data_IF_925696353200
#
_entry.id   IF_925696353200
#
_cell.length_a   1.000
_cell.length_b   1.000
_cell.length_c   1.000
_cell.angle_alpha   90.00
_cell.angle_beta   90.00
_cell.angle_gamma   90.00
#
_symmetry.space_group_name_H-M   'P 1'
#
loop_
_entity.id
_entity.type
_entity.pdbx_description
1 polymer ?
#
# COMPACT_ATOMS: atom_id res chain seq x y z
N UNK A 1 10.79 24.90 -3.37
CA UNK A 1 9.41 24.59 -3.69
C UNK A 1 8.91 23.95 -2.92
N UNK A 2 6.89 24.71 -2.54
CA UNK A 2 6.85 23.54 -2.00
C UNK A 2 6.61 22.11 -2.31
N UNK A 3 6.13 21.44 -1.63
CA UNK A 3 6.40 20.04 -1.77
C UNK A 3 4.90 19.73 -2.24
N UNK A 4 4.27 18.96 -3.68
CA UNK A 4 2.74 18.94 -4.47
C UNK A 4 1.91 18.73 -3.11
N UNK A 5 0.91 18.88 -2.69
CA UNK A 5 0.28 18.15 -1.48
C UNK A 5 -0.23 17.04 -2.07
N UNK A 6 0.23 15.82 -1.80
CA UNK A 6 -0.05 14.52 -2.01
C UNK A 6 -1.63 14.12 -1.85
N UNK A 7 -2.22 13.23 -1.65
CA UNK A 7 -3.40 12.48 -0.72
C UNK A 7 -3.51 12.21 0.26
N UNK A 8 -3.90 12.24 1.09
CA UNK A 8 -4.19 11.33 2.72
C UNK A 8 -3.93 10.34 2.55
N UNK A 9 -3.60 8.96 2.07
CA UNK A 9 -4.28 7.83 2.30
C UNK A 9 -4.96 7.39 3.64
N UNK A 10 -5.86 7.23 3.28
CA UNK A 10 -6.25 6.75 4.90
C UNK A 10 -5.73 5.18 5.40
N UNK A 11 -5.98 4.42 4.37
CA UNK A 11 -5.15 3.02 4.24
C UNK A 11 -4.19 2.87 2.85
N UNK A 12 -3.59 2.10 3.45
CA UNK A 12 -2.40 1.40 2.38
C UNK A 12 -2.38 -0.10 2.79
N UNK A 13 -2.54 -1.19 1.62
CA UNK A 13 -2.96 -2.39 1.82
C UNK A 13 -2.21 -2.78 0.89
N UNK A 14 -1.17 -3.96 1.12
CA UNK A 14 -0.13 -4.51 0.48
C UNK A 14 -1.34 -6.05 0.37
N UNK A 15 -1.66 -6.67 -1.03
CA UNK A 15 -1.80 -8.03 -0.63
C UNK A 15 -0.67 -9.15 -1.32
N UNK A 16 -0.79 -10.34 -0.70
CA UNK A 16 -0.31 -11.32 -1.01
C UNK A 16 -0.59 -12.13 -1.27
N UNK A 17 0.01 -13.43 -1.91
CA UNK A 17 -0.37 -14.65 -1.90
C UNK A 17 0.26 -16.19 -0.78
N UNK A 18 0.60 -15.58 0.30
CA UNK A 18 1.39 -16.61 0.90
C UNK A 18 1.21 -16.06 2.50
N UNK A 19 0.97 -16.57 3.24
CA UNK A 19 0.62 -16.06 4.81
C UNK A 19 2.12 -15.63 5.23
N UNK A 20 3.20 -16.52 4.85
CA UNK A 20 4.99 -16.52 5.46
C UNK A 20 5.33 -14.97 5.10
N UNK A 21 4.74 -14.21 3.64
CA UNK A 21 5.20 -13.02 3.31
C UNK A 21 4.40 -12.05 4.25
N UNK A 22 2.93 -11.73 4.86
CA UNK A 22 2.33 -10.91 5.28
C UNK A 22 3.64 -10.13 6.62
N UNK A 23 4.49 -11.16 7.64
CA UNK A 23 4.79 -9.90 8.14
C UNK A 23 6.08 -9.37 8.06
N UNK A 24 6.79 -10.01 6.63
CA UNK A 24 7.88 -9.31 6.21
C UNK A 24 7.18 -7.88 5.19
N UNK A 25 6.03 -8.40 4.36
CA UNK A 25 5.68 -6.80 3.96
C UNK A 25 4.96 -5.91 4.76
N UNK A 26 4.42 -6.37 5.97
CA UNK A 26 3.90 -4.97 6.83
C UNK A 26 5.71 -4.50 7.59
N UNK A 27 6.51 -5.63 8.29
CA UNK A 27 7.67 -4.83 8.33
C UNK A 27 8.16 -3.56 7.20
N UNK A 28 8.46 -4.09 6.07
CA UNK A 28 8.59 -2.90 5.06
C UNK A 28 7.90 -1.91 4.79
N UNK A 29 6.44 -2.42 5.04
CA UNK A 29 5.53 -0.76 5.23
C UNK A 29 5.80 -0.11 6.43
N UNK A 30 5.89 -0.76 7.37
CA UNK A 30 6.55 0.29 8.56
C UNK A 30 8.02 1.06 8.65
N UNK A 31 8.76 0.18 8.15
CA UNK A 31 9.77 1.26 7.40
C UNK A 31 9.66 2.38 7.25
N UNK A 32 9.09 1.93 5.95
CA UNK A 32 8.85 3.44 5.01
C UNK A 32 7.90 4.44 5.96
N UNK A 33 6.88 3.77 6.70
CA UNK A 33 5.96 5.54 7.57
C UNK A 33 7.23 5.76 8.74
N UNK A 34 8.28 4.78 9.13
CA UNK A 34 9.41 5.13 10.31
C UNK A 34 10.55 6.23 9.94
N UNK A 35 10.64 6.11 8.24
CA UNK A 35 11.54 7.31 7.14
C UNK A 35 10.45 8.37 6.47
N UNK A 36 8.88 8.81 7.44
CA UNK A 36 8.25 9.81 7.22
C UNK A 36 8.00 10.02 5.39
N UNK A 37 8.07 8.56 4.93
CA UNK A 37 7.84 8.38 3.54
C UNK A 37 6.20 7.85 3.20
N UNK A 38 5.62 7.55 4.78
CA UNK A 38 4.19 7.34 4.74
C UNK A 38 3.78 8.63 5.52
N UNK A 39 2.45 9.11 5.82
CA UNK A 39 2.45 9.25 7.24
C UNK A 39 1.96 8.52 8.41
N UNK A 40 2.21 8.91 9.31
CA UNK A 40 1.98 8.31 10.76
C UNK A 40 0.58 7.80 10.76
N UNK A 41 -0.18 8.94 10.27
CA UNK A 41 -1.66 8.61 10.89
C UNK A 41 -2.31 7.29 9.57
N UNK A 42 -1.66 7.34 8.66
CA UNK A 42 -2.21 6.32 7.51
C UNK A 42 -2.20 4.20 7.95
N UNK A 43 -3.16 4.03 8.06
CA UNK A 43 -3.22 2.96 8.42
C UNK A 43 -2.35 1.52 7.82
N UNK A 44 -1.63 1.48 7.54
CA UNK A 44 -0.85 0.01 7.06
C UNK A 44 -0.75 -1.14 7.31
N UNK A 45 -1.63 -2.03 6.41
CA UNK A 45 -1.89 -3.38 5.96
C UNK A 45 -0.94 -5.00 5.14
N UNK A 46 -0.48 -5.56 5.14
CA UNK A 46 -0.01 -6.26 4.63
C UNK A 46 -1.05 -7.80 4.45
N UNK A 47 -1.91 -7.68 3.86
CA UNK A 47 -2.79 -8.83 3.78
C UNK A 47 -2.64 -10.12 3.08
N UNK A 48 -3.32 -11.47 3.43
CA UNK A 48 -2.58 -12.90 3.13
C UNK A 48 -4.40 -12.60 1.93
N UNK A 49 -4.07 -13.23 0.82
CA UNK A 49 -5.14 -14.01 -0.16
C UNK A 49 -5.76 -15.06 0.33
N UNK A 50 -6.98 -14.47 0.33
CA UNK A 50 -8.02 -15.90 0.80
C UNK A 50 -7.85 -17.28 0.40
N UNK A 51 -7.29 -17.50 -0.61
CA UNK A 51 -6.49 -18.67 -1.50
C UNK A 51 -5.51 -18.09 -2.53
N UNK A 52 -4.69 -19.57 -2.95
CA UNK A 52 -3.09 -18.94 -3.56
C UNK A 52 -3.98 -18.85 -4.76
N UNK A 53 -3.89 -18.18 -6.04
CA UNK A 53 -4.45 -17.83 -7.29
C UNK A 53 -5.55 -17.11 -7.39
N UNK A 54 -6.01 -16.99 -6.21
CA UNK A 54 -7.94 -16.08 -6.22
C UNK A 54 -8.22 -15.21 -7.39
N UNK A 55 -6.75 -14.21 -7.32
CA UNK A 55 -7.18 -13.53 -8.67
C UNK A 55 -7.45 -12.00 -8.01
N UNK A 56 -6.88 -10.88 -8.59
CA UNK A 56 -6.87 -9.43 -8.14
C UNK A 56 -8.20 -8.72 -8.15
N UNK A 57 -9.27 -9.32 -8.73
CA UNK A 57 -10.40 -9.25 -7.65
C UNK A 57 -10.77 -9.67 -6.31
N UNK A 58 -10.65 -11.02 -6.28
CA UNK A 58 -10.73 -11.75 -4.78
C UNK A 58 -9.77 -11.02 -3.83
N UNK A 59 -8.66 -10.86 -4.16
CA UNK A 59 -7.87 -9.97 -3.45
C UNK A 59 -8.02 -9.05 -3.06
N UNK A 60 -8.86 -8.18 -3.89
CA UNK A 60 -9.39 -6.20 -3.65
C UNK A 60 -10.30 -6.77 -2.62
N UNK A 61 -11.72 -7.57 -3.16
CA UNK A 61 -12.10 -8.05 -2.13
C UNK A 61 -11.99 -8.14 -0.44
N UNK A 62 -11.23 -9.05 -0.73
CA UNK A 62 -10.37 -9.42 0.59
C UNK A 62 -9.70 -8.08 1.07
N UNK A 63 -9.25 -7.39 0.78
CA UNK A 63 -8.32 -6.53 1.20
C UNK A 63 -9.37 -5.46 1.95
N UNK A 64 -10.27 -4.98 0.79
CA UNK A 64 -11.60 -4.12 1.44
C UNK A 64 -12.38 -4.26 2.48
N UNK A 65 -12.61 -6.15 2.57
CA UNK A 65 -13.17 -6.37 4.11
C UNK A 65 -12.24 -6.00 5.24
N UNK A 66 -10.98 -6.60 5.04
CA UNK A 66 -9.73 -5.72 6.09
C UNK A 66 -9.79 -4.97 6.13
N UNK A 67 -9.84 -3.75 5.50
CA UNK A 67 -9.88 -2.65 5.71
C UNK A 67 -11.03 -1.75 6.45
N UNK A 68 -12.69 -2.45 6.13
CA UNK A 68 -13.15 -2.08 6.56
C UNK A 68 -13.58 -2.38 8.16
N UNK A 69 -12.95 -3.68 8.55
CA UNK A 69 -12.77 -4.59 10.24
C UNK A 69 -11.77 -3.40 10.86
N UNK A 70 -11.00 -3.19 10.55
CA UNK A 70 -9.74 -2.13 11.12
C UNK A 70 -10.45 -0.62 11.30
N UNK A 71 -10.92 -0.43 10.50
CA UNK A 71 -11.84 1.02 10.41
C UNK A 71 -12.48 1.06 10.93
N UNK A 72 -13.67 0.22 11.23
CA UNK A 72 -14.66 0.10 11.90
C UNK A 72 -13.75 -0.37 13.50
N UNK A 73 -13.40 -0.72 14.05
CA UNK A 73 -12.63 -0.62 15.42
C UNK A 73 -11.83 0.61 15.34
N UNK A 74 -11.13 1.17 14.59
CA UNK A 74 -10.89 2.52 14.80
C UNK A 74 -11.83 3.68 14.97
N UNK A 75 -13.29 3.24 14.66
CA UNK A 75 -14.20 4.37 14.63
C UNK A 75 -15.05 4.17 15.87
N UNK A 76 -14.59 2.74 16.79
CA UNK A 76 -15.21 2.42 17.85
C UNK A 76 -16.86 1.51 17.46
N UNK A 77 -17.07 0.77 16.14
CA UNK A 77 -18.20 0.65 15.82
C UNK A 77 -17.74 -1.29 16.21
N UNK A 78 -18.75 -1.91 16.78
CA UNK A 78 -18.84 -3.09 17.41
C UNK A 78 -18.65 -3.81 16.32
N UNK A 79 -19.27 -3.69 15.21
CA UNK A 79 -19.62 -4.70 13.66
C UNK A 79 -19.06 -4.09 12.75
N UNK A 80 -18.35 -4.65 11.80
CA UNK A 80 -17.90 -4.34 10.82
C UNK A 80 -19.33 -3.19 9.79
N UNK A 81 -18.68 -2.30 9.49
CA UNK A 81 -19.39 -1.40 8.97
C UNK A 81 -18.71 -1.16 7.46
N UNK A 82 -19.73 -0.77 6.16
CA UNK A 82 -19.20 -0.89 5.30
C UNK A 82 -19.38 1.02 4.81
N UNK A 83 -19.89 1.54 6.13
CA UNK A 83 -19.88 3.31 6.24
C UNK A 83 -18.76 3.66 6.07
N UNK A 84 -17.47 3.05 7.32
CA UNK A 84 -16.06 3.72 7.08
C UNK A 84 -15.26 3.83 5.94
N UNK A 85 -15.82 2.97 4.71
CA UNK A 85 -15.23 3.07 3.34
C UNK A 85 -15.21 4.41 2.35
N UNK A 86 -17.01 5.49 2.92
CA UNK A 86 -17.15 6.46 2.20
C UNK A 86 -16.46 7.60 2.13
N UNK A 87 -15.72 7.60 2.95
CA UNK A 87 -15.10 8.95 3.25
C UNK A 87 -13.63 8.80 3.72
N UNK A 88 -13.17 7.22 3.57
CA UNK A 88 -11.51 6.86 2.87
C UNK A 88 -11.10 6.73 1.87
N UNK A 89 -9.92 7.52 1.61
CA UNK A 89 -9.06 7.08 0.70
C UNK A 89 -8.09 5.79 0.57
N UNK A 90 -8.49 4.36 -0.04
CA UNK A 90 -7.89 3.28 0.07
C UNK A 90 -6.47 3.46 -1.12
N UNK A 91 -5.81 2.76 -0.71
CA UNK A 91 -4.81 2.26 -1.36
C UNK A 91 -4.71 1.03 -1.21
N UNK A 92 -5.06 0.14 -2.65
CA UNK A 92 -4.79 -0.94 -2.64
C UNK A 92 -3.41 -2.05 -3.81
N UNK A 93 -2.38 -2.53 -2.65
CA UNK A 93 -1.35 -2.77 -3.92
C UNK A 93 -0.97 -4.10 -3.59
N UNK A 94 -1.27 -4.81 -5.13
CA UNK A 94 -1.12 -6.45 -5.30
C UNK A 94 0.23 -6.52 -5.81
N UNK A 95 0.79 -7.42 -4.73
CA UNK A 95 2.30 -8.19 -5.19
C UNK A 95 1.70 -8.79 -6.51
N UNK A 96 2.33 -8.75 -6.87
CA UNK A 96 2.73 -9.38 -8.62
C UNK A 96 3.05 -10.98 -8.21
N UNK A 97 3.36 -11.38 -8.87
CA UNK A 97 3.86 -13.07 -9.31
C UNK A 97 5.21 -13.06 -8.91
N UNK A 98 5.48 -14.00 -7.66
CA UNK A 98 6.93 -14.93 -7.09
C UNK A 98 8.20 -14.00 -8.16
N UNK A 99 8.92 -13.64 -7.89
CA UNK A 99 9.93 -13.28 -8.70
C UNK A 99 11.56 -13.80 -7.87
N UNK A 100 12.39 -14.71 -9.16
CA UNK A 100 13.34 -15.46 -7.96
C UNK A 100 14.50 -14.83 -7.59
N UNK A 101 14.75 -13.81 -8.44
CA UNK A 101 15.57 -12.45 -8.18
C UNK A 101 16.00 -11.83 -6.63
N UNK A 102 14.31 -12.01 -5.67
CA UNK A 102 14.06 -10.98 -4.78
C UNK A 102 13.25 -11.62 -3.74
N UNK A 103 13.76 -11.92 -2.87
CA UNK A 103 12.80 -12.51 -1.52
C UNK A 103 10.89 -12.14 -1.30
N UNK A 104 12.04 -10.70 -1.41
CA UNK A 104 10.14 -9.88 -1.41
C UNK A 104 9.51 -9.58 -2.48
N UNK A 105 9.91 -9.83 -3.65
CA UNK A 105 9.21 -9.83 -4.73
C UNK A 105 9.85 -8.53 -5.74
N UNK A 106 8.66 -8.44 -6.79
CA UNK A 106 9.56 -7.23 -7.40
C UNK A 106 8.83 -6.04 -7.15
N UNK A 107 8.44 -5.92 -6.24
CA UNK A 107 8.19 -4.45 -5.23
C UNK A 107 9.18 -3.62 -4.48
N UNK A 108 9.76 -4.66 -3.86
CA UNK A 108 11.16 -4.19 -3.26
C UNK A 108 12.30 -4.19 -3.49
N UNK A 109 12.42 -4.85 -5.04
CA UNK A 109 13.50 -4.68 -6.17
C UNK A 109 14.42 -3.45 -5.56
N UNK A 110 15.54 -2.93 -5.19
CA UNK A 110 15.99 -1.54 -5.44
C UNK A 110 16.55 -1.37 -6.90
N UNK A 111 16.24 0.19 -6.66
CA UNK A 111 16.94 0.86 -8.40
C UNK A 111 17.91 1.53 -7.87
N UNK A 112 18.54 1.71 -9.39
CA UNK A 112 19.42 2.80 -9.28
C UNK A 112 19.38 4.45 -9.25
N UNK A 113 18.63 4.58 -8.15
CA UNK A 113 17.90 6.08 -8.05
C UNK A 113 17.88 7.11 -6.70
N UNK A 114 18.41 7.40 -6.27
CA UNK A 114 18.36 8.20 -5.35
C UNK A 114 17.37 9.67 -5.03
N UNK A 115 16.76 9.81 -4.14
CA UNK A 115 15.97 10.53 -3.43
C UNK A 115 16.40 11.84 -2.30
N UNK A 116 17.15 13.00 -3.08
CA UNK A 116 17.89 13.59 -2.32
C UNK A 116 17.20 14.40 -0.97
N UNK A 117 15.95 14.69 -1.63
CA UNK A 117 14.98 15.47 -0.55
C UNK A 117 13.73 14.57 0.00
N UNK A 118 14.16 13.48 0.19
CA UNK A 118 13.91 12.53 1.19
C UNK A 118 14.15 12.78 2.30
N UNK A 119 13.14 12.91 3.23
CA UNK A 119 13.60 12.84 5.15
C UNK A 119 15.10 12.35 5.45
N UNK A 120 14.71 11.06 4.93
CA UNK A 120 15.81 9.74 5.24
C UNK A 120 16.26 9.33 4.28
N UNK A 121 17.69 9.32 4.55
CA UNK A 121 18.43 8.66 3.38
C UNK A 121 18.26 7.14 3.56
N UNK A 122 17.83 6.58 2.18
CA UNK A 122 17.96 4.64 1.94
C UNK A 122 17.88 4.59 0.48
N UNK A 123 17.56 3.58 0.60
CA UNK A 123 17.57 2.74 -1.09
C UNK A 123 16.27 3.34 -1.46
N UNK A 124 16.26 3.20 -2.44
CA UNK A 124 14.65 3.32 -3.18
C UNK A 124 14.23 1.99 -3.57
N UNK A 125 13.42 1.74 -3.57
CA UNK A 125 13.04 0.27 -4.28
C UNK A 125 11.60 0.59 -5.30
N UNK A 126 11.18 0.01 -6.25
CA UNK A 126 9.83 0.06 -7.53
C UNK A 126 8.67 0.25 -6.20
N UNK A 127 8.44 -0.16 -4.66
CA UNK A 127 7.52 0.13 -4.22
C UNK A 127 7.23 2.04 -3.71
N UNK A 128 8.50 2.68 -3.51
CA UNK A 128 8.52 3.80 -3.45
C UNK A 128 8.36 4.76 -4.39
N UNK A 129 8.66 4.15 -5.70
CA UNK A 129 8.34 4.61 -6.74
C UNK A 129 6.74 5.06 -6.95
N UNK A 130 6.11 3.76 -6.87
CA UNK A 130 4.50 3.39 -7.23
C UNK A 130 3.92 4.34 -6.00
N UNK A 131 4.38 4.46 -4.68
CA UNK A 131 3.71 5.50 -3.48
C UNK A 131 4.08 6.97 -4.06
N UNK A 132 5.30 7.60 -4.69
CA UNK A 132 5.55 8.65 -5.14
C UNK A 132 4.29 9.12 -6.15
N UNK A 133 4.09 7.96 -7.29
CA UNK A 133 3.46 8.39 -8.25
C UNK A 133 1.58 8.17 -7.88
N UNK A 134 1.52 6.59 -6.90
CA UNK A 134 -0.22 7.39 -6.68
C UNK A 134 -0.57 8.72 -5.66
N UNK A 135 0.20 8.87 -4.85
CA UNK A 135 0.15 9.79 -4.12
C UNK A 135 0.14 11.58 -4.33
N UNK A 136 1.52 11.64 -5.08
CA UNK A 136 1.86 12.91 -5.95
C UNK A 136 1.40 13.34 -7.01
N UNK A 137 1.07 12.20 -8.35
CA UNK A 137 1.05 12.44 -9.23
C UNK A 137 -0.08 12.09 -9.94
N UNK A 138 -0.83 10.85 -9.32
CA UNK A 138 -2.24 10.67 -9.85
C UNK A 138 -3.50 10.71 -8.99
N UNK A 139 -3.34 10.50 -7.97
CA UNK A 139 -4.15 10.52 -6.92
C UNK A 139 -4.59 12.35 -6.31
N UNK A 140 -3.61 12.96 -6.62
CA UNK A 140 -4.28 14.84 -5.93
C UNK A 140 -5.56 14.68 -6.76
N UNK A 141 -6.55 15.66 -6.06
CA UNK A 141 -7.94 15.82 -6.85
C UNK A 141 -8.91 15.00 -6.73
N UNK A 142 -8.72 13.55 -6.26
CA UNK A 142 -9.68 12.37 -6.66
C UNK A 142 -10.21 12.17 -5.14
N UNK A 143 -11.75 12.31 -5.22
CA UNK A 143 -13.15 11.85 -3.73
C UNK A 143 -11.96 11.08 -3.17
N UNK A 144 -12.58 10.23 -2.53
CA UNK A 144 -12.61 9.54 -1.51
C UNK A 144 -12.74 8.21 -2.41
N UNK A 145 -12.46 6.91 -1.79
CA UNK A 145 -12.77 5.90 -2.63
C UNK A 145 -11.59 5.15 -2.74
N UNK A 146 -11.48 3.92 -3.68
CA UNK A 146 -10.99 2.86 -3.82
C UNK A 146 -9.80 2.81 -5.21
N UNK A 147 -8.60 2.88 -5.05
CA UNK A 147 -7.56 2.70 -5.82
C UNK A 147 -6.68 1.37 -6.14
N UNK A 148 -6.35 0.79 -6.81
CA UNK A 148 -5.85 -0.63 -6.58
C UNK A 148 -4.93 -0.59 -8.07
N UNK A 149 -3.59 -1.42 -7.30
CA UNK A 149 -2.47 -0.93 -8.61
C UNK A 149 -1.89 -2.06 -8.44
N UNK A 150 -1.18 -2.55 -9.35
CA UNK A 150 -0.35 -3.83 -9.06
C UNK A 150 1.66 -2.98 -8.71
N UNK A 151 1.92 -4.19 -8.11
CA UNK A 151 3.42 -4.05 -8.12
C UNK A 151 4.19 -4.53 -8.94
N UNK A 152 3.68 -5.24 -9.83
CA UNK A 152 4.63 -5.66 -10.95
C UNK A 152 4.73 -4.47 -12.20
N UNK A 153 6.20 -3.86 -11.94
CA UNK A 153 6.79 -2.97 -12.82
C UNK A 153 5.77 -2.15 -14.24
N UNK A 154 5.21 -1.18 -14.31
CA UNK A 154 5.55 -0.46 -15.36
C UNK A 154 6.85 0.45 -15.17
N UNK A 155 7.80 0.31 -16.24
CA UNK A 155 9.02 1.43 -16.44
C UNK A 155 8.29 2.78 -17.28
N UNK A 156 8.17 3.81 -16.71
CA UNK A 156 7.93 4.98 -17.00
C UNK A 156 9.09 5.82 -17.48
#
# INVERSE_FOLDING_TARGET
>A
MEQPKGVDWTVIILTCQYKDSVQVFQRELEVRQKREQIPAGTLLLAVEDPEKRVGSGGATLNALLVAAEHLSARAGFTVVTSDVLHSAWILILHMGRDFPFDDCGRAFTCLPVENPEAPVEALVCNLDCLLDIMTYRLGPGSPPGVWVCSTDMLLS
#
